data_IF_380206380264
#
_entry.id   IF_380206380264
#
_cell.length_a   1.000
_cell.length_b   1.000
_cell.length_c   1.000
_cell.angle_alpha   90.00
_cell.angle_beta   90.00
_cell.angle_gamma   90.00
#
_symmetry.space_group_name_H-M   'P 1'
#
loop_
_entity.id
_entity.type
_entity.pdbx_description
1 polymer ?
#
# COMPACT_ATOMS: atom_id res chain seq x y z
N UNK A 1 3.30 -18.50 -17.82
CA UNK A 1 2.89 -18.38 -16.66
C UNK A 1 3.70 -19.29 -16.19
N UNK A 2 4.27 -18.15 -15.13
CA UNK A 2 5.30 -18.69 -13.77
C UNK A 2 4.31 -19.58 -13.08
N UNK A 3 5.07 -20.27 -12.43
CA UNK A 3 4.91 -21.50 -10.89
C UNK A 3 5.64 -21.18 -9.98
N UNK A 4 5.21 -20.53 -8.66
CA UNK A 4 6.34 -21.16 -7.40
C UNK A 4 5.37 -21.78 -6.84
N UNK A 5 6.48 -22.45 -6.26
CA UNK A 5 6.03 -23.44 -5.00
C UNK A 5 6.85 -23.00 -3.65
N UNK A 6 5.67 -23.15 -2.41
CA UNK A 6 6.14 -22.40 -1.47
C UNK A 6 5.81 -23.72 0.02
N UNK A 7 6.87 -24.61 0.31
CA UNK A 7 6.55 -24.96 1.36
C UNK A 7 6.35 -24.68 2.81
N UNK A 8 4.90 -24.65 3.48
CA UNK A 8 4.90 -24.57 4.52
C UNK A 8 4.57 -25.94 5.64
N UNK A 9 5.05 -25.36 7.09
CA UNK A 9 4.53 -26.13 7.64
C UNK A 9 3.11 -26.43 8.23
N UNK A 10 2.69 -27.41 8.92
CA UNK A 10 1.15 -27.42 9.33
C UNK A 10 0.16 -26.94 9.54
N UNK A 11 0.91 -25.86 10.50
CA UNK A 11 0.04 -24.52 11.33
C UNK A 11 0.65 -23.88 10.69
N UNK A 12 0.80 -23.34 9.61
CA UNK A 12 1.17 -22.60 8.78
C UNK A 12 -0.32 -22.56 7.77
N UNK A 13 0.05 -23.84 7.22
CA UNK A 13 -1.26 -24.46 6.09
C UNK A 13 -2.89 -24.64 6.62
N UNK A 14 -2.60 -25.00 8.04
CA UNK A 14 -4.28 -24.99 8.70
C UNK A 14 -4.32 -22.97 8.80
N UNK A 15 -3.35 -22.97 9.51
CA UNK A 15 -4.14 -21.00 9.67
C UNK A 15 -4.32 -20.75 8.31
N UNK A 16 -3.41 -20.57 7.38
CA UNK A 16 -3.67 -19.90 5.65
C UNK A 16 -5.11 -20.39 5.31
N UNK A 17 -5.42 -21.51 5.55
CA UNK A 17 -6.33 -21.81 5.03
C UNK A 17 -7.72 -21.59 5.62
N UNK A 18 -7.55 -21.52 6.89
CA UNK A 18 -8.46 -21.00 7.49
C UNK A 18 -9.19 -19.45 7.36
N UNK A 19 -7.87 -18.61 6.86
CA UNK A 19 -7.97 -17.05 6.93
C UNK A 19 -8.35 -17.30 5.05
N UNK A 20 -8.39 -17.62 4.12
CA UNK A 20 -8.76 -18.05 3.17
C UNK A 20 -10.16 -18.02 2.76
N UNK A 21 -10.66 -19.39 3.63
CA UNK A 21 -11.91 -19.85 3.81
C UNK A 21 -12.88 -18.58 4.02
N UNK A 22 -12.60 -17.56 5.57
CA UNK A 22 -12.87 -16.36 6.20
C UNK A 22 -12.94 -15.18 4.95
N UNK A 23 -11.91 -15.04 4.41
CA UNK A 23 -11.64 -14.13 3.40
C UNK A 23 -12.67 -14.36 1.97
N UNK A 24 -12.92 -15.79 1.70
CA UNK A 24 -13.80 -16.02 0.35
C UNK A 24 -12.19 -15.92 -0.71
N UNK A 25 -11.23 -16.00 -0.43
CA UNK A 25 -9.67 -15.41 -1.33
C UNK A 25 -8.90 -16.99 -1.52
N UNK A 26 -8.65 -16.99 -2.57
CA UNK A 26 -7.52 -18.12 -2.82
C UNK A 26 -5.93 -17.47 -2.40
N UNK A 27 -5.51 -18.93 -1.75
CA UNK A 27 -4.62 -18.95 -1.06
C UNK A 27 -3.40 -17.86 -2.32
N UNK A 28 -3.33 -18.11 -3.34
CA UNK A 28 -2.53 -17.65 -4.19
C UNK A 28 -2.62 -16.42 -4.68
N UNK A 29 -3.93 -15.53 -3.98
CA UNK A 29 -4.00 -14.29 -4.52
C UNK A 29 -3.25 -13.40 -3.18
N UNK A 30 -3.88 -14.15 -2.53
CA UNK A 30 -3.65 -13.50 -0.51
C UNK A 30 -2.03 -13.18 -0.74
N UNK A 31 -1.01 -14.47 -0.82
CA UNK A 31 0.35 -14.40 -0.95
C UNK A 31 0.91 -13.35 -2.27
N UNK A 32 0.20 -13.42 -3.26
CA UNK A 32 0.68 -11.90 -4.07
C UNK A 32 0.36 -10.13 -3.06
N UNK A 33 -0.94 -10.48 -2.65
CA UNK A 33 -1.27 -9.43 -1.95
C UNK A 33 -0.65 -8.82 -1.07
N UNK A 34 -0.36 -9.30 -0.16
CA UNK A 34 0.82 -9.71 1.23
C UNK A 34 2.13 -9.20 0.89
N UNK A 35 3.14 -10.02 -0.36
CA UNK A 35 3.81 -9.44 -0.82
C UNK A 35 3.70 -8.26 -1.44
N UNK A 36 3.42 -7.96 -2.07
CA UNK A 36 2.85 -6.52 -2.77
C UNK A 36 2.57 -5.20 -2.11
N UNK A 37 2.02 -5.71 -0.84
CA UNK A 37 1.71 -4.19 -0.12
C UNK A 37 3.33 -4.60 0.90
N UNK A 38 3.52 -5.18 1.37
CA UNK A 38 5.10 -4.65 2.03
C UNK A 38 5.85 -4.56 1.24
N UNK A 39 6.01 -4.77 -0.16
CA UNK A 39 6.83 -3.98 -1.11
C UNK A 39 6.42 -2.47 -1.23
N UNK A 40 5.15 -2.19 -1.43
CA UNK A 40 4.42 -1.28 -1.07
C UNK A 40 5.57 -0.26 -0.26
N UNK A 41 4.80 -1.12 0.73
CA UNK A 41 5.47 -0.35 2.37
C UNK A 41 6.58 0.28 2.74
N UNK A 42 7.58 -0.30 1.81
CA UNK A 42 8.99 -0.10 1.79
C UNK A 42 9.06 1.16 0.78
N UNK A 43 8.46 1.34 -0.14
CA UNK A 43 8.65 1.92 -1.44
C UNK A 43 8.56 3.26 -1.07
N UNK A 44 7.20 3.62 -0.27
CA UNK A 44 6.56 4.74 0.17
C UNK A 44 7.10 5.22 1.19
N UNK A 45 7.72 4.48 2.22
CA UNK A 45 8.46 4.76 3.34
C UNK A 45 9.67 5.26 2.83
N UNK A 46 10.44 4.53 1.74
CA UNK A 46 11.85 5.58 0.81
C UNK A 46 11.29 6.76 0.49
N UNK A 47 10.21 6.71 -0.59
CA UNK A 47 9.66 7.85 -1.36
C UNK A 47 9.40 9.30 -0.26
N UNK A 48 8.75 8.49 0.67
CA UNK A 48 8.23 9.93 1.72
C UNK A 48 9.75 10.43 2.35
N UNK A 49 10.77 9.62 2.91
CA UNK A 49 12.20 9.95 3.48
C UNK A 49 12.79 10.68 2.37
N UNK A 50 12.63 10.27 1.50
CA UNK A 50 13.37 11.32 0.19
C UNK A 50 12.58 12.93 -0.06
N UNK A 51 11.12 12.91 0.30
CA UNK A 51 10.66 13.97 -0.33
C UNK A 51 10.80 15.04 1.34
N UNK A 52 11.11 14.36 2.32
CA UNK A 52 11.52 15.32 3.60
C UNK A 52 12.36 15.56 3.43
N UNK A 53 13.94 14.86 3.21
CA UNK A 53 15.10 15.57 2.86
C UNK A 53 15.30 17.12 1.76
N UNK A 54 14.18 16.54 0.62
CA UNK A 54 14.36 17.35 -0.40
C UNK A 54 13.28 18.46 -0.30
N UNK A 55 12.44 18.59 1.01
CA UNK A 55 11.76 20.08 1.71
C UNK A 55 12.85 20.68 1.59
N UNK A 56 12.01 22.34 0.68
CA UNK A 56 12.99 23.32 0.61
C UNK A 56 12.64 24.44 1.76
N UNK A 57 11.91 23.53 2.69
CA UNK A 57 11.47 24.18 3.88
C UNK A 57 10.23 25.80 4.12
N UNK A 58 10.30 26.52 2.76
CA UNK A 58 8.87 27.07 2.36
C UNK A 58 7.66 26.40 2.67
N UNK A 59 6.56 27.12 2.80
CA UNK A 59 5.43 26.90 3.73
C UNK A 59 4.13 27.64 2.76
N UNK A 60 3.50 27.28 2.30
CA UNK A 60 2.26 28.41 1.94
C UNK A 60 1.00 27.95 2.65
N UNK A 61 0.32 28.91 2.58
CA UNK A 61 -1.03 28.92 3.16
C UNK A 61 -2.28 27.87 2.64
N UNK A 62 -3.13 27.18 3.12
CA UNK A 62 -3.95 26.07 2.49
C UNK A 62 -4.27 26.77 1.13
N UNK A 63 -4.92 28.20 1.63
CA UNK A 63 -5.63 28.61 0.31
C UNK A 63 -5.03 28.69 -1.05
N UNK A 64 -3.56 29.22 -0.69
CA UNK A 64 -2.25 29.61 -1.79
C UNK A 64 -1.91 28.38 -2.36
N UNK A 65 -1.95 26.92 -1.49
CA UNK A 65 -1.95 25.87 -2.24
C UNK A 65 -3.07 25.17 -3.30
N UNK A 66 -4.39 25.42 -2.90
CA UNK A 66 -5.37 25.21 -3.36
C UNK A 66 -5.50 25.94 -4.65
N UNK A 67 -5.23 27.23 -4.73
CA UNK A 67 -5.38 27.91 -5.93
C UNK A 67 -4.11 27.34 -6.80
N UNK A 68 -2.64 27.11 -6.52
CA UNK A 68 -1.80 26.85 -7.09
C UNK A 68 -2.02 25.08 -8.00
N UNK A 69 -2.78 24.62 -7.04
CA UNK A 69 -2.79 22.92 -7.28
C UNK A 69 -4.28 23.03 -8.15
N UNK A 70 -5.03 24.08 -8.71
CA UNK A 70 -6.52 23.94 -9.00
C UNK A 70 -7.36 22.91 -8.65
N UNK A 71 -7.38 23.52 -7.31
CA UNK A 71 -8.32 22.03 -6.31
C UNK A 71 -9.80 23.47 -6.18
N UNK A 72 -10.65 23.52 -6.93
CA UNK A 72 -11.72 24.14 -6.84
C UNK A 72 -12.64 23.65 -5.60
N UNK A 73 -13.36 24.51 -4.99
CA UNK A 73 -14.48 24.15 -3.79
C UNK A 73 -15.03 23.40 -4.04
N UNK A 74 -15.95 23.22 -5.22
CA UNK A 74 -17.20 22.74 -5.09
C UNK A 74 -17.33 21.35 -5.13
N UNK A 75 -16.15 20.54 -4.66
CA UNK A 75 -16.94 19.01 -3.82
C UNK A 75 -17.30 19.41 -2.74
N UNK A 76 -17.77 20.33 -1.99
CA UNK A 76 -19.03 20.31 -1.22
C UNK A 76 -20.25 21.18 -1.67
N UNK A 77 -21.36 20.48 -2.11
CA UNK A 77 -22.34 20.67 -1.96
C UNK A 77 -22.97 19.59 -2.80
#
# INVERSE_FOLDING_TARGET
MTVTTIRLNKEEEKFFKAYADLTGENMSTLFKSALAEKIEDYLDLQAGLEAIKNLSGETVTLDEMMEELNIDETVSR
#
